data_IF_361293255446
#
_entry.id   IF_361293255446
#
_cell.length_a   1.000
_cell.length_b   1.000
_cell.length_c   1.000
_cell.angle_alpha   90.00
_cell.angle_beta   90.00
_cell.angle_gamma   90.00
#
_symmetry.space_group_name_H-M   'P 1'
#
loop_
_entity.id
_entity.type
_entity.pdbx_description
1 polymer ?
#
# COMPACT_ATOMS: atom_id res chain seq x y z
N UNK A 1 -12.53 22.06 51.41
CA UNK A 1 -12.60 21.36 50.26
C UNK A 1 -11.56 20.91 49.52
N UNK A 2 -11.05 19.82 49.15
CA UNK A 2 -10.03 19.79 48.58
C UNK A 2 -10.64 19.25 47.12
N UNK A 3 -9.67 19.90 46.05
CA UNK A 3 -10.49 19.58 44.80
C UNK A 3 -10.20 18.33 44.23
N UNK A 4 -10.89 17.52 43.16
CA UNK A 4 -10.96 16.55 42.61
C UNK A 4 -9.25 16.23 42.39
N UNK A 5 -8.90 15.10 42.86
CA UNK A 5 -7.42 14.80 42.75
C UNK A 5 -7.26 13.72 41.01
N UNK A 6 -6.40 14.71 40.16
CA UNK A 6 -5.90 14.72 38.90
C UNK A 6 -4.89 13.02 39.11
N UNK A 7 -6.14 11.94 38.21
CA UNK A 7 -5.08 10.82 38.29
C UNK A 7 -4.19 11.66 37.42
N UNK A 8 -2.75 10.63 38.19
CA UNK A 8 -1.36 10.52 37.82
C UNK A 8 -1.42 9.90 36.29
N UNK A 9 -2.10 9.22 36.09
CA UNK A 9 -2.38 8.57 34.34
C UNK A 9 -3.10 9.50 33.01
N UNK A 10 -4.12 10.98 33.64
CA UNK A 10 -4.11 11.86 33.10
C UNK A 10 -3.40 12.97 32.40
N UNK A 11 -1.63 12.84 32.82
CA UNK A 11 -0.72 13.54 32.40
C UNK A 11 -0.20 13.44 30.93
N UNK A 12 -0.95 14.21 30.00
CA UNK A 12 0.21 13.83 28.82
C UNK A 12 1.29 13.44 28.92
N UNK A 13 2.01 12.45 27.94
CA UNK A 13 3.29 12.12 28.09
C UNK A 13 3.82 12.96 27.18
N UNK A 14 5.28 13.11 27.78
CA UNK A 14 6.11 14.14 27.05
C UNK A 14 6.97 13.06 26.02
N UNK A 15 6.90 13.08 24.64
CA UNK A 15 7.10 12.31 23.53
C UNK A 15 8.41 12.50 23.61
N UNK A 16 8.97 13.86 23.41
CA UNK A 16 10.19 14.00 23.15
C UNK A 16 11.17 13.73 24.26
N UNK A 17 10.49 13.71 25.65
CA UNK A 17 11.60 13.18 26.59
C UNK A 17 11.91 11.66 26.48
N UNK A 18 10.55 10.86 26.23
CA UNK A 18 10.59 9.26 25.61
C UNK A 18 11.64 9.42 25.11
N UNK A 19 11.11 9.79 23.80
CA UNK A 19 12.45 9.64 22.53
C UNK A 19 13.72 10.07 22.98
N UNK A 20 14.12 11.01 23.93
CA UNK A 20 15.62 11.30 23.84
C UNK A 20 15.97 10.53 25.11
N UNK A 21 15.05 9.66 26.02
CA UNK A 21 15.61 8.48 26.89
C UNK A 21 15.88 7.32 26.11
N UNK A 22 14.81 6.53 24.90
CA UNK A 22 14.98 6.03 24.02
C UNK A 22 13.98 5.20 24.78
N UNK A 23 13.12 5.85 25.31
CA UNK A 23 11.94 4.58 26.27
C UNK A 23 10.87 4.02 25.34
N UNK A 24 11.22 3.32 24.40
CA UNK A 24 10.35 2.47 23.58
C UNK A 24 9.19 1.50 24.16
N UNK A 25 9.48 1.82 25.12
CA UNK A 25 7.91 1.02 25.80
C UNK A 25 6.75 2.39 26.04
N UNK A 26 7.36 2.97 26.59
CA UNK A 26 6.30 4.54 26.70
C UNK A 26 6.15 4.92 25.45
N UNK A 27 7.12 4.93 25.02
CA UNK A 27 6.59 5.63 23.18
C UNK A 27 5.72 4.76 22.87
N UNK A 28 5.44 3.19 22.93
CA UNK A 28 4.66 2.15 22.41
C UNK A 28 3.29 2.47 23.38
N UNK A 29 3.19 2.48 24.64
CA UNK A 29 1.84 2.92 25.39
C UNK A 29 1.57 4.54 24.61
N UNK A 30 2.47 5.14 24.17
CA UNK A 30 1.47 6.71 23.97
C UNK A 30 0.60 6.96 22.05
N UNK A 31 0.89 5.41 21.55
CA UNK A 31 0.63 4.88 20.73
C UNK A 31 -1.10 4.53 20.87
N UNK A 32 -1.66 4.20 21.48
CA UNK A 32 -2.94 4.30 22.42
C UNK A 32 -3.60 5.24 22.96
N UNK A 33 -2.98 6.54 23.62
CA UNK A 33 -3.06 7.66 23.92
C UNK A 33 -4.02 8.09 23.75
N UNK A 34 -5.31 8.36 24.22
CA UNK A 34 -6.38 9.36 23.73
C UNK A 34 -6.33 10.98 23.96
N UNK A 35 -5.69 11.26 23.00
CA UNK A 35 -5.90 12.87 22.78
C UNK A 35 -7.05 13.09 21.49
N UNK A 36 -7.85 14.51 21.48
CA UNK A 36 -8.62 15.11 20.68
C UNK A 36 -8.25 15.15 19.40
N UNK A 37 -6.87 15.57 19.00
CA UNK A 37 -5.95 15.87 18.11
C UNK A 37 -5.52 14.73 17.19
N UNK A 38 -5.23 13.80 18.49
CA UNK A 38 -4.20 12.47 18.19
C UNK A 38 -2.48 12.81 18.07
N UNK A 39 -2.51 14.26 18.62
CA UNK A 39 -0.96 14.84 17.90
C UNK A 39 0.22 13.56 18.61
N UNK A 40 -0.23 13.45 20.21
CA UNK A 40 0.10 12.23 21.19
C UNK A 40 0.54 10.69 20.14
N UNK A 41 -0.17 10.35 20.20
CA UNK A 41 0.09 8.98 19.49
C UNK A 41 0.60 8.86 17.92
N UNK A 42 0.19 10.03 17.28
CA UNK A 42 0.97 10.37 15.75
C UNK A 42 2.06 10.48 16.13
N UNK A 43 2.71 11.66 17.46
CA UNK A 43 4.69 11.52 17.03
C UNK A 43 4.72 10.45 18.00
N UNK A 44 3.97 9.84 18.98
CA UNK A 44 4.77 8.79 19.42
C UNK A 44 5.35 8.00 18.43
N UNK A 45 4.42 7.67 17.08
CA UNK A 45 4.73 7.08 16.22
C UNK A 45 5.98 7.28 15.12
N UNK A 46 5.75 8.71 15.24
CA UNK A 46 7.10 9.55 14.62
C UNK A 46 8.16 9.19 15.04
N UNK A 47 8.43 9.30 16.35
CA UNK A 47 9.74 9.12 17.37
C UNK A 47 9.96 7.71 17.27
N UNK A 48 9.19 6.73 17.08
CA UNK A 48 9.69 5.32 17.07
C UNK A 48 10.14 4.91 15.94
N UNK A 49 9.94 5.59 14.64
CA UNK A 49 10.77 5.59 13.57
C UNK A 49 12.19 6.27 13.34
N UNK A 50 12.26 7.43 14.77
CA UNK A 50 13.28 7.96 14.58
C UNK A 50 14.10 7.04 15.43
N UNK A 51 14.17 6.27 16.54
CA UNK A 51 14.74 5.45 16.88
C UNK A 51 14.98 3.99 16.05
N UNK A 52 14.22 3.82 15.01
CA UNK A 52 14.54 2.77 13.90
C UNK A 52 14.82 1.75 14.60
N UNK A 53 15.67 0.82 14.53
CA UNK A 53 16.03 -0.69 15.15
C UNK A 53 15.45 -1.21 16.38
N UNK A 54 16.08 -0.15 17.62
CA UNK A 54 15.18 -0.98 19.04
C UNK A 54 13.84 -1.27 18.76
N UNK A 55 13.23 -0.41 17.79
CA UNK A 55 11.52 -0.25 18.00
C UNK A 55 10.94 -1.40 17.35
N UNK A 56 11.86 -2.34 16.20
CA UNK A 56 11.26 -3.06 15.44
C UNK A 56 10.54 -4.18 16.16
N UNK A 57 11.36 -4.90 17.38
CA UNK A 57 10.23 -6.18 18.12
C UNK A 57 9.52 -6.09 18.98
N UNK A 58 9.37 -4.53 19.37
CA UNK A 58 8.37 -3.95 20.33
C UNK A 58 7.31 -3.38 19.37
N UNK A 59 7.47 -3.10 18.20
CA UNK A 59 6.29 -2.62 17.64
C UNK A 59 5.33 -3.64 16.60
N UNK A 60 6.54 -5.12 16.44
CA UNK A 60 5.97 -6.09 15.88
C UNK A 60 4.93 -6.87 17.05
N UNK A 61 5.46 -6.68 18.35
CA UNK A 61 4.01 -6.94 19.15
C UNK A 61 3.30 -6.26 19.05
N UNK A 62 3.17 -4.71 19.04
CA UNK A 62 2.21 -3.92 19.12
C UNK A 62 1.19 -4.23 17.48
N UNK A 63 1.45 -5.01 16.80
CA UNK A 63 0.74 -5.58 15.93
C UNK A 63 -0.03 -6.41 16.56
N UNK A 64 0.16 -6.47 17.72
CA UNK A 64 -1.09 -7.96 18.28
C UNK A 64 -1.86 -7.09 19.41
N UNK A 65 -1.72 -5.69 19.59
CA UNK A 65 -2.84 -4.99 20.65
C UNK A 65 -4.07 -5.07 20.27
N UNK A 66 -4.97 -5.36 21.38
CA UNK A 66 -6.57 -5.14 21.69
C UNK A 66 -6.60 -4.02 20.99
N UNK A 67 -5.83 -2.78 20.78
CA UNK A 67 -6.70 -1.76 20.18
C UNK A 67 -5.99 -1.27 19.19
N UNK A 68 -7.17 -1.21 18.30
CA UNK A 68 -6.83 -1.01 16.71
C UNK A 68 -5.82 0.10 16.34
N UNK A 69 -6.26 1.23 16.97
CA UNK A 69 -5.32 2.35 17.14
C UNK A 69 -3.41 2.05 17.17
N UNK A 70 -3.44 1.14 18.36
CA UNK A 70 -1.90 1.05 18.07
C UNK A 70 -1.48 0.21 17.22
N UNK A 71 -2.69 -1.00 16.73
CA UNK A 71 -1.67 -1.77 15.92
C UNK A 71 -1.90 -0.88 14.42
N UNK A 72 -2.72 0.00 14.06
CA UNK A 72 -2.59 0.88 12.43
C UNK A 72 -1.30 2.15 12.94
N UNK A 73 -1.11 2.59 14.18
CA UNK A 73 0.37 2.99 13.96
C UNK A 73 1.68 2.15 14.44
N UNK A 74 1.47 1.03 14.27
CA UNK A 74 2.67 0.02 14.68
C UNK A 74 2.55 -0.19 13.49
N UNK A 75 2.01 -0.54 12.21
CA UNK A 75 2.05 -1.06 10.85
C UNK A 75 3.06 0.43 10.40
N UNK A 76 1.83 1.49 10.75
CA UNK A 76 2.73 2.71 10.12
C UNK A 76 4.41 2.84 10.25
N UNK A 77 4.43 2.58 11.91
CA UNK A 77 5.93 2.74 12.04
C UNK A 77 6.81 1.79 11.70
N UNK A 78 6.58 0.33 11.51
CA UNK A 78 7.06 -0.21 10.72
C UNK A 78 7.50 0.07 9.66
N UNK A 79 6.68 0.26 8.43
CA UNK A 79 6.66 0.96 7.51
C UNK A 79 7.50 2.02 7.10
N UNK A 80 7.73 2.65 8.10
CA UNK A 80 8.91 4.28 8.28
C UNK A 80 10.11 3.46 8.21
N UNK A 81 10.08 2.56 9.23
CA UNK A 81 11.83 1.99 9.89
C UNK A 81 12.29 1.55 8.61
N UNK A 82 11.42 0.46 7.66
CA UNK A 82 11.39 -0.21 7.11
C UNK A 82 12.43 -1.86 6.84
N UNK A 83 12.74 -2.25 8.17
CA UNK A 83 13.04 -3.45 8.66
C UNK A 83 12.19 -4.84 8.11
N UNK A 84 12.88 -5.64 7.12
CA UNK A 84 12.83 -6.62 6.29
C UNK A 84 12.05 -7.84 7.90
N UNK A 85 12.10 -7.67 9.22
CA UNK A 85 11.82 -8.07 10.13
C UNK A 85 9.96 -8.57 10.89
N UNK A 86 9.57 -7.40 10.10
CA UNK A 86 8.46 -6.94 9.99
C UNK A 86 7.38 -7.10 8.71
N UNK A 87 8.01 -7.66 7.84
CA UNK A 87 7.60 -8.46 6.60
C UNK A 87 6.40 -9.69 7.03
N UNK A 88 6.79 -10.26 7.23
CA UNK A 88 5.32 -12.03 8.31
C UNK A 88 4.25 -10.89 8.86
N UNK A 89 4.75 -10.22 9.94
CA UNK A 89 3.83 -9.86 10.65
C UNK A 89 2.65 -8.51 10.27
N UNK A 90 3.14 -7.89 9.03
CA UNK A 90 2.62 -6.73 8.21
C UNK A 90 1.92 -7.66 7.29
N UNK A 91 2.46 -8.75 7.10
CA UNK A 91 1.36 -9.53 5.43
C UNK A 91 0.38 -10.13 6.45
N UNK A 92 0.74 -10.65 7.88
CA UNK A 92 -0.49 -10.92 8.82
C UNK A 92 -1.33 -10.08 8.94
N UNK A 93 -1.27 -8.91 9.14
CA UNK A 93 -2.23 -7.35 9.59
C UNK A 93 -3.06 -7.06 7.80
N UNK A 94 -2.50 -7.78 7.12
CA UNK A 94 -3.72 -7.67 5.66
C UNK A 94 -5.25 -7.82 6.01
N UNK A 95 -5.33 -8.89 7.02
CA UNK A 95 -6.45 -9.50 7.29
C UNK A 95 -6.98 -8.40 8.51
N UNK A 96 -6.23 -7.54 8.88
CA UNK A 96 -6.78 -6.52 9.76
C UNK A 96 -8.17 -5.76 9.50
N UNK A 97 -9.05 -5.07 10.14
CA UNK A 97 -9.80 -3.73 9.72
C UNK A 97 -8.98 -3.19 8.55
N UNK A 98 -10.21 -2.24 8.06
CA UNK A 98 -9.18 -1.83 6.51
C UNK A 98 -8.72 -0.59 6.83
N UNK A 99 -8.31 0.53 7.83
CA UNK A 99 -7.51 1.59 8.17
C UNK A 99 -6.29 0.25 8.32
N UNK A 100 -6.13 -0.88 9.46
CA UNK A 100 -4.93 -1.60 9.36
C UNK A 100 -4.48 -1.72 8.08
N UNK A 101 -5.28 -2.56 7.26
CA UNK A 101 -4.92 -3.55 5.65
C UNK A 101 -4.03 -2.40 5.09
N UNK A 102 -4.89 -1.31 4.63
CA UNK A 102 -4.41 0.04 4.20
C UNK A 102 -2.72 0.75 4.56
N UNK A 103 -2.19 0.69 6.00
CA UNK A 103 -1.38 0.71 6.60
C UNK A 103 -0.34 -0.01 6.46
N UNK A 104 -0.40 -1.66 7.06
CA UNK A 104 0.11 -2.63 6.51
C UNK A 104 0.50 -2.62 4.89
N UNK A 105 -0.30 -2.85 3.87
CA UNK A 105 0.21 -2.71 2.07
C UNK A 105 1.04 -1.42 2.34
N UNK A 106 0.78 -0.31 2.55
CA UNK A 106 1.62 0.73 2.35
C UNK A 106 3.07 0.63 3.00
N UNK A 107 3.32 -0.26 4.16
CA UNK A 107 4.26 -0.55 5.01
C UNK A 107 5.02 -1.21 4.09
N UNK A 108 4.47 -2.72 3.73
CA UNK A 108 4.99 -3.85 2.26
C UNK A 108 5.68 -3.23 1.66
N UNK A 109 5.13 -1.94 0.94
CA UNK A 109 5.34 -1.63 -0.25
C UNK A 109 6.30 -0.57 -0.11
N UNK A 110 6.85 0.22 1.32
CA UNK A 110 8.32 0.72 1.43
C UNK A 110 9.00 -0.15 1.50
N UNK A 111 8.91 -1.00 2.47
CA UNK A 111 10.01 -2.50 2.77
C UNK A 111 10.68 -2.43 1.51
N UNK A 112 9.60 -3.44 0.70
CA UNK A 112 9.95 -3.71 -1.01
C UNK A 112 10.04 -4.77 -0.60
N UNK A 113 9.82 -6.10 0.49
CA UNK A 113 10.49 -7.32 0.14
C UNK A 113 9.16 -8.53 -0.62
N UNK A 114 9.66 -8.96 -1.70
CA UNK A 114 9.19 -9.81 -2.78
C UNK A 114 8.21 -11.19 -2.08
N UNK A 115 8.51 -11.25 -0.76
CA UNK A 115 7.62 -12.00 -0.07
C UNK A 115 5.86 -11.50 0.07
N UNK A 116 6.18 -9.62 -0.01
CA UNK A 116 4.82 -9.22 0.44
C UNK A 116 4.04 -9.43 -0.94
N UNK A 117 4.31 -9.97 -2.40
CA UNK A 117 4.09 -10.13 -3.69
C UNK A 117 2.54 -10.63 -3.50
N UNK A 118 2.82 -11.90 -3.20
CA UNK A 118 1.28 -12.76 -3.30
C UNK A 118 0.43 -12.65 -2.22
N UNK A 119 0.77 -12.07 -0.91
CA UNK A 119 -0.19 -11.45 -0.13
C UNK A 119 -0.78 -10.47 -0.43
N UNK A 120 0.11 -9.21 -1.20
CA UNK A 120 -0.78 -8.19 -1.65
C UNK A 120 -1.87 -8.45 -2.78
N UNK A 121 -1.66 -9.49 -3.72
CA UNK A 121 -2.45 -9.94 -5.48
C UNK A 121 -3.82 -10.47 -4.38
N UNK A 122 -3.46 -11.39 -3.43
CA UNK A 122 -4.93 -11.82 -2.46
C UNK A 122 -5.91 -10.88 -2.35
N UNK A 123 -5.31 -9.12 -2.13
CA UNK A 123 -6.09 -7.80 -1.18
C UNK A 123 -6.50 -7.11 -2.80
N UNK A 124 -6.46 -7.53 -3.84
CA UNK A 124 -6.38 -6.55 -5.14
C UNK A 124 -7.71 -6.26 -5.14
N UNK A 125 -8.95 -7.35 -4.86
CA UNK A 125 -10.34 -7.40 -4.61
C UNK A 125 -10.90 -6.69 -3.25
N UNK A 126 -10.31 -5.76 -2.50
CA UNK A 126 -10.55 -5.97 -1.50
C UNK A 126 -11.84 -4.61 -1.16
N UNK A 127 -12.91 -4.27 -0.73
CA UNK A 127 -14.11 -4.02 -0.48
C UNK A 127 -13.96 -2.25 -0.07
N UNK A 128 -12.74 -2.08 0.27
CA UNK A 128 -12.14 -0.87 0.71
C UNK A 128 -11.35 -0.03 -0.36
N UNK A 129 -11.72 1.17 -1.03
CA UNK A 129 -10.67 1.48 -1.95
C UNK A 129 -9.40 2.59 -1.78
N UNK A 130 -9.53 2.90 -0.01
CA UNK A 130 -8.35 3.10 0.00
C UNK A 130 -7.45 1.83 0.20
N UNK A 131 -7.52 0.83 0.93
CA UNK A 131 -6.68 -0.36 0.91
C UNK A 131 -6.51 -0.65 -0.77
N UNK A 132 -7.25 -0.88 -1.70
CA UNK A 132 -6.64 -1.04 -3.01
C UNK A 132 -6.12 -0.40 -3.72
N UNK A 133 -5.92 1.31 -3.34
CA UNK A 133 -4.94 2.34 -3.82
C UNK A 133 -3.21 1.71 -3.17
N UNK A 134 -3.45 1.46 -1.83
CA UNK A 134 -2.09 1.29 -1.32
C UNK A 134 -1.75 -0.22 -1.48
N UNK A 135 -2.34 -1.32 -1.57
CA UNK A 135 -1.91 -2.33 -2.23
C UNK A 135 -1.28 -2.40 -3.76
N UNK A 136 -2.11 -1.42 -4.57
CA UNK A 136 -1.25 -1.21 -5.90
C UNK A 136 -0.52 -0.44 -5.76
N UNK A 137 -0.10 0.61 -5.18
CA UNK A 137 1.03 1.38 -5.02
C UNK A 137 2.73 0.84 -4.45
N UNK A 138 1.49 -0.33 -3.13
CA UNK A 138 2.96 -1.67 -2.64
C UNK A 138 3.49 -2.28 -3.98
N UNK A 139 2.98 -2.93 -4.73
CA UNK A 139 3.23 -3.75 -5.56
C UNK A 139 3.93 -3.13 -6.92
N UNK A 140 3.58 -1.91 -7.29
CA UNK A 140 4.26 -0.97 -8.06
C UNK A 140 5.66 -0.38 -7.51
N UNK A 141 6.01 0.17 -6.25
CA UNK A 141 6.67 -0.15 -5.39
C UNK A 141 7.68 -0.62 -5.08
N UNK A 142 7.34 -2.05 -5.63
CA UNK A 142 7.82 -3.74 -4.98
C UNK A 142 8.87 -3.85 -6.44
N UNK A 143 8.00 -3.27 -7.39
CA UNK A 143 8.56 -3.60 -8.84
C UNK A 143 8.30 -5.08 -9.59
N UNK A 144 10.09 -5.26 -10.10
CA UNK A 144 10.34 -6.09 -10.93
C UNK A 144 9.30 -7.86 -10.50
N UNK A 145 9.72 -7.87 -9.02
CA UNK A 145 9.17 -9.07 -8.27
C UNK A 145 7.82 -9.52 -8.50
N UNK A 146 6.93 -8.35 -8.21
CA UNK A 146 5.30 -8.18 -8.95
C UNK A 146 4.74 -8.48 -10.28
N UNK A 147 5.82 -8.74 -11.22
CA UNK A 147 5.67 -8.74 -12.60
C UNK A 147 5.14 -9.97 -13.15
N UNK A 148 5.36 -10.94 -13.21
CA UNK A 148 5.32 -12.48 -12.84
C UNK A 148 3.61 -12.45 -12.60
N UNK A 149 3.57 -12.68 -11.00
CA UNK A 149 2.69 -12.57 -10.24
C UNK A 149 1.03 -11.81 -10.68
N UNK A 150 1.34 -10.46 -11.04
CA UNK A 150 0.96 -9.63 -12.07
C UNK A 150 0.35 -9.98 -13.30
N UNK A 151 1.21 -10.80 -13.98
CA UNK A 151 0.99 -10.93 -15.76
C UNK A 151 -0.24 -12.67 -15.06
N UNK A 152 -0.09 -13.37 -14.01
CA UNK A 152 -1.21 -14.30 -13.91
C UNK A 152 -2.44 -13.43 -13.34
N UNK A 153 -2.34 -12.71 -12.26
CA UNK A 153 -3.64 -11.73 -11.67
C UNK A 153 -4.30 -11.49 -13.33
N UNK A 154 -3.48 -11.10 -14.46
CA UNK A 154 -4.31 -10.62 -15.97
C UNK A 154 -5.80 -12.11 -16.22
N UNK A 155 -5.12 -12.95 -15.67
CA UNK A 155 -6.14 -13.93 -16.16
C UNK A 155 -7.71 -14.04 -15.51
N UNK A 156 -8.02 -13.34 -13.89
CA UNK A 156 -8.64 -13.54 -12.82
C UNK A 156 -10.17 -13.13 -13.45
N UNK A 157 -10.93 -13.82 -12.87
CA UNK A 157 -12.12 -13.67 -13.40
C UNK A 157 -12.67 -12.65 -12.87
N UNK A 158 -12.33 -12.08 -11.68
CA UNK A 158 -12.86 -10.67 -11.79
C UNK A 158 -12.23 -9.73 -11.84
N UNK A 159 -13.10 -8.66 -12.80
CA UNK A 159 -12.65 -7.53 -13.41
C UNK A 159 -11.62 -6.49 -12.83
N UNK A 160 -12.07 -6.18 -11.21
CA UNK A 160 -11.44 -5.18 -10.61
C UNK A 160 -10.13 -6.00 -10.62
N UNK A 161 -9.54 -6.94 -10.08
CA UNK A 161 -7.97 -7.84 -10.12
C UNK A 161 -7.87 -7.71 -11.34
N UNK A 162 -8.29 -8.03 -12.76
CA UNK A 162 -7.49 -7.52 -13.42
C UNK A 162 -7.49 -5.93 -14.13
N UNK A 163 -7.95 -5.42 -13.93
CA UNK A 163 -7.83 -3.92 -14.33
C UNK A 163 -6.86 -3.25 -13.36
N UNK A 164 -6.86 -3.82 -12.10
CA UNK A 164 -5.35 -3.44 -11.23
C UNK A 164 -4.55 -3.69 -11.65
N UNK A 165 -4.12 -5.11 -11.77
CA UNK A 165 -3.26 -5.68 -12.45
C UNK A 165 -2.66 -4.89 -13.78
N UNK A 166 -3.34 -4.57 -14.46
CA UNK A 166 -3.27 -3.77 -15.77
C UNK A 166 -2.73 -2.38 -15.69
N UNK A 167 -3.43 -1.80 -14.73
CA UNK A 167 -2.64 -0.87 -13.98
C UNK A 167 -1.11 -0.27 -13.86
N UNK A 168 -1.11 -1.39 -12.27
CA UNK A 168 0.15 -1.67 -12.14
C UNK A 168 1.42 -2.02 -12.99
N UNK A 169 1.09 -2.92 -14.36
CA UNK A 169 1.66 -3.58 -14.75
C UNK A 169 2.34 -2.21 -15.81
N UNK A 170 1.04 -1.19 -16.23
CA UNK A 170 1.76 -0.05 -16.99
C UNK A 170 2.57 0.66 -16.29
N UNK A 171 2.47 0.81 -14.83
CA UNK A 171 3.40 1.61 -13.76
C UNK A 171 4.58 0.90 -13.90
N UNK A 172 4.37 -0.15 -13.62
CA UNK A 172 5.96 -0.87 -13.24
C UNK A 172 6.58 -0.97 -14.94
N UNK A 173 6.07 -0.69 -15.81
CA UNK A 173 6.85 -0.29 -17.50
C UNK A 173 7.72 -1.67 -17.45
N UNK A 174 7.43 -2.92 -17.17
CA UNK A 174 7.95 -4.21 -17.54
C UNK A 174 7.83 -4.55 -19.27
N UNK A 175 8.61 -4.72 -19.93
CA UNK A 175 9.23 -5.23 -20.97
C UNK A 175 7.89 -6.80 -21.04
N UNK A 176 8.33 -7.58 -20.36
CA UNK A 176 7.71 -8.78 -19.98
C UNK A 176 5.87 -8.55 -20.09
N UNK A 177 5.71 -7.72 -19.71
CA UNK A 177 4.00 -7.28 -19.39
C UNK A 177 3.57 -6.72 -21.05
N UNK A 178 4.34 -6.64 -22.06
CA UNK A 178 3.82 -6.13 -23.17
C UNK A 178 2.94 -7.15 -23.68
N UNK A 179 3.11 -8.29 -24.19
CA UNK A 179 2.36 -9.18 -24.87
C UNK A 179 1.26 -9.87 -24.12
N UNK A 180 1.06 -9.85 -22.47
CA UNK A 180 0.07 -10.25 -21.47
C UNK A 180 -0.72 -9.26 -22.11
N UNK A 181 -0.80 -8.33 -21.56
CA UNK A 181 -1.38 -7.00 -22.30
C UNK A 181 -2.16 -6.81 -22.91
N UNK A 182 -1.37 -6.87 -24.56
CA UNK A 182 -2.33 -6.88 -25.51
C UNK A 182 -3.12 -8.12 -26.10
N UNK A 183 -2.64 -8.90 -25.18
CA UNK A 183 -3.52 -10.68 -25.26
C UNK A 183 -5.10 -10.41 -24.45
N UNK A 184 -4.60 -9.57 -23.36
CA UNK A 184 -5.79 -9.02 -22.19
C UNK A 184 -7.12 -8.28 -23.19
N UNK A 185 -6.57 -7.31 -23.56
CA UNK A 185 -7.45 -6.29 -24.57
C UNK A 185 -8.23 -7.32 -25.82
N UNK A 186 -7.14 -7.81 -26.12
CA UNK A 186 -8.08 -8.64 -27.36
C UNK A 186 -9.19 -9.77 -26.61
N UNK A 187 -8.95 -10.33 -25.64
CA UNK A 187 -9.39 -11.13 -24.85
C UNK A 187 -10.93 -10.71 -24.63
N UNK A 188 -11.04 -9.09 -23.81
CA UNK A 188 -12.20 -8.93 -23.00
C UNK A 188 -12.70 -7.52 -23.64
N UNK A 189 -12.33 -7.36 -24.82
CA UNK A 189 -13.22 -6.44 -25.97
C UNK A 189 -13.18 -5.04 -24.95
N UNK A 190 -12.41 -4.72 -24.33
CA UNK A 190 -12.20 -3.51 -22.66
C UNK A 190 -11.92 -2.13 -23.61
N UNK A 191 -12.97 -1.40 -24.27
CA UNK A 191 -12.48 0.23 -24.60
C UNK A 191 -12.04 1.19 -23.47
N UNK A 192 -12.00 0.96 -22.36
CA UNK A 192 -11.04 1.86 -21.01
C UNK A 192 -9.61 1.29 -21.33
N UNK A 193 -9.57 -0.18 -21.77
CA UNK A 193 -7.87 -0.37 -21.52
C UNK A 193 -7.38 0.14 -22.82
N UNK A 194 -8.24 -0.10 -23.61
CA UNK A 194 -7.94 0.51 -25.18
C UNK A 194 -7.14 1.98 -25.25
N UNK A 195 -8.04 2.73 -24.40
CA UNK A 195 -7.71 4.37 -24.15
C UNK A 195 -6.77 4.52 -22.88
N UNK A 196 -6.44 3.51 -22.26
CA UNK A 196 -4.82 3.48 -21.31
C UNK A 196 -3.73 2.96 -22.05
N UNK A 197 -4.01 2.22 -22.90
CA UNK A 197 -2.74 1.70 -23.59
C UNK A 197 -2.43 2.89 -24.90
N UNK A 198 -3.36 3.42 -25.73
CA UNK A 198 -3.25 4.19 -26.12
C UNK A 198 -2.47 5.97 -25.63
N UNK A 199 -2.74 5.72 -24.54
CA UNK A 199 -2.06 6.96 -23.65
C UNK A 199 -0.90 6.43 -22.47
N UNK A 200 -0.58 5.11 -22.46
CA UNK A 200 0.83 4.56 -21.81
C UNK A 200 1.82 5.35 -22.37
N UNK A 201 2.09 5.61 -23.25
CA UNK A 201 3.48 6.44 -23.94
C UNK A 201 4.30 5.15 -24.24
N UNK A 202 3.85 3.88 -24.01
CA UNK A 202 4.89 2.24 -24.83
C UNK A 202 4.05 2.35 -26.13
N UNK A 203 4.83 2.49 -27.18
CA UNK A 203 4.83 2.41 -28.42
C UNK A 203 3.55 1.05 -29.27
N UNK A 204 4.38 0.00 -28.36
CA UNK A 204 3.44 -1.17 -29.04
C UNK A 204 1.54 -1.48 -27.99
N UNK A 205 2.08 -1.05 -27.11
CA UNK A 205 0.35 -1.30 -26.64
C UNK A 205 -0.18 0.07 -26.91
N UNK A 206 0.32 1.25 -27.93
CA UNK A 206 -0.31 2.14 -28.82
C UNK A 206 -0.91 1.63 -30.03
N UNK A 207 0.28 1.19 -30.65
CA UNK A 207 -0.16 0.51 -31.68
C UNK A 207 -1.43 -0.49 -31.42
N UNK A 208 -1.50 -1.88 -30.63
CA UNK A 208 -1.98 -2.63 -30.10
C UNK A 208 -3.46 -2.03 -29.74
N UNK A 209 -3.61 -0.92 -29.54
CA UNK A 209 -4.59 -0.05 -28.78
C UNK A 209 -5.59 0.38 -29.95
N UNK A 210 -5.03 1.16 -31.58
CA UNK A 210 -5.33 1.40 -32.52
C UNK A 210 -5.54 0.29 -33.77
N UNK A 211 -5.13 -0.54 -33.72
CA UNK A 211 -5.58 -1.91 -34.19
C UNK A 211 -6.56 -2.60 -33.92
N UNK A 212 -6.66 -2.59 -32.09
CA UNK A 212 -8.09 -2.76 -31.87
C UNK A 212 -9.31 -2.04 -31.86
N UNK A 213 -9.07 -0.93 -31.56
CA UNK A 213 -10.22 -0.13 -32.29
C UNK A 213 -10.47 0.09 -33.51
N UNK A 214 -9.58 -0.03 -34.44
CA UNK A 214 -9.71 -0.24 -35.84
C UNK A 214 -10.87 -1.42 -36.27
N UNK A 215 -10.28 -2.62 -35.81
CA UNK A 215 -10.72 -3.96 -36.09
C UNK A 215 -12.48 -3.82 -35.13
N UNK A 216 -13.13 -2.94 -34.58
CA UNK A 216 -14.19 -2.66 -33.94
C UNK A 216 -14.89 -1.58 -34.50
N UNK A 217 -14.52 -0.52 -35.49
CA UNK A 217 -15.01 0.54 -35.74
C UNK A 217 -15.13 1.65 -34.77
N UNK A 218 -14.17 1.29 -33.77
CA UNK A 218 -14.01 2.67 -32.59
C UNK A 218 -13.05 3.49 -33.01
N UNK A 219 -13.34 4.63 -32.88
CA UNK A 219 -12.35 6.10 -33.18
C UNK A 219 -11.95 6.27 -31.56
N UNK A 220 -10.75 5.70 -30.79
CA UNK A 220 -10.11 6.34 -29.45
C UNK A 220 -9.31 7.34 -29.83
N UNK A 221 -9.70 8.63 -28.80
CA UNK A 221 -8.70 9.61 -29.16
C UNK A 221 -7.49 9.75 -28.12
N UNK A 222 -6.51 10.26 -28.48
CA UNK A 222 -5.55 10.44 -27.19
C UNK A 222 -6.31 11.51 -26.13
N UNK A 223 -6.34 11.14 -25.04
CA UNK A 223 -6.74 11.92 -24.17
C UNK A 223 -5.88 13.12 -23.42
N UNK A 224 -5.97 14.18 -23.20
CA UNK A 224 -5.66 15.52 -23.02
C UNK A 224 -4.76 14.78 -21.51
N UNK A 225 -3.52 15.30 -21.43
CA UNK A 225 -2.64 15.34 -20.27
C UNK A 225 -3.67 14.30 -19.11
N UNK A 226 -2.49 12.96 -18.16
CA UNK A 226 -4.00 12.89 -17.41
C UNK A 226 -4.16 11.15 -17.57
N UNK A 227 -3.86 10.03 -18.32
CA UNK A 227 -3.67 8.62 -18.55
C UNK A 227 -2.31 8.05 -17.61
N UNK A 228 -2.99 6.65 -17.44
CA UNK A 228 -1.50 5.70 -17.00
C UNK A 228 -0.33 6.25 -17.58
N UNK A 229 1.02 6.05 -17.22
CA UNK A 229 1.98 6.00 -17.76
C UNK A 229 3.44 4.76 -17.21
N UNK A 230 3.67 4.36 -18.87
CA UNK A 230 4.21 3.45 -18.89
C UNK A 230 5.56 3.53 -17.92
N UNK A 231 6.05 2.68 -16.95
CA UNK A 231 7.12 3.19 -16.09
C UNK A 231 7.19 4.40 -15.40
N UNK A 232 6.01 4.55 -15.11
CA UNK A 232 5.91 5.63 -14.05
C UNK A 232 6.32 5.28 -12.68
N UNK A 233 6.81 4.43 -12.04
CA UNK A 233 6.83 3.54 -10.56
C UNK A 233 8.24 4.60 -9.99
#
# INVERSE_FOLDING_TARGET
MQGPRQNVDDTPPDIEELKSNQDVKGLIKALGYKSEDYLIPNNAAFALVEIGEPAVEPLIEALKNENSQVRGRAAFALGGIGDIRAVEPLIEALNDTSIIRSNAAAALGKIGDARAVEPLIKVLDDEDETVQLNVTDALVKIGEPAVEPLIEALKNENSQVRNIAVDSLIKIGDTRAIEPLIGVLNKYDDKNMAEDFLNCGNVQLEEAARHWAASKGYVIQPAGSGGPSWGSS
#
